data_IF_859279126358
#
_entry.id   IF_859279126358
#
_cell.length_a   1.000
_cell.length_b   1.000
_cell.length_c   1.000
_cell.angle_alpha   90.00
_cell.angle_beta   90.00
_cell.angle_gamma   90.00
#
_symmetry.space_group_name_H-M   'P 1'
#
loop_
_entity.id
_entity.type
_entity.pdbx_description
1 polymer ?
#
# COMPACT_ATOMS: atom_id res chain seq x y z
N UNK A 1 -24.28 -1.93 10.51
CA UNK A 1 -22.83 -1.92 9.97
C UNK A 1 -22.04 -2.98 10.75
N UNK A 2 -21.35 -3.83 10.29
CA UNK A 2 -21.04 -5.31 10.56
C UNK A 2 -19.71 -4.46 11.13
N UNK A 3 -18.94 -4.93 12.11
CA UNK A 3 -17.64 -4.71 12.85
C UNK A 3 -16.78 -5.31 12.03
N UNK A 4 -15.65 -4.38 11.55
CA UNK A 4 -14.51 -4.67 11.03
C UNK A 4 -13.19 -4.98 11.82
N UNK A 5 -12.59 -6.09 11.67
CA UNK A 5 -11.85 -5.87 12.48
C UNK A 5 -10.18 -5.74 11.71
N UNK A 6 -8.76 -5.63 12.23
CA UNK A 6 -8.03 -4.77 11.68
C UNK A 6 -6.69 -5.96 12.61
N UNK A 7 -5.95 -6.76 11.96
CA UNK A 7 -5.09 -7.87 12.50
C UNK A 7 -3.93 -7.78 11.81
N UNK A 8 -2.31 -8.36 12.41
CA UNK A 8 -1.02 -8.49 11.84
C UNK A 8 -1.72 -9.71 11.09
N UNK A 9 -0.98 -9.71 9.52
CA UNK A 9 -0.65 -10.78 8.64
C UNK A 9 -0.14 -12.15 9.09
N UNK A 10 -0.84 -13.33 9.10
CA UNK A 10 0.51 -14.46 9.34
C UNK A 10 0.73 -15.31 8.12
N UNK A 11 1.39 -16.41 7.87
CA UNK A 11 1.89 -17.14 6.93
C UNK A 11 0.08 -17.74 6.26
N UNK A 12 -0.16 -18.08 7.42
CA UNK A 12 -1.43 -18.53 6.76
C UNK A 12 -2.53 -17.99 5.72
N UNK A 13 -2.31 -15.93 5.79
CA UNK A 13 -3.03 -15.27 5.13
C UNK A 13 -2.53 -15.19 3.33
N UNK A 14 -1.24 -16.01 3.28
CA UNK A 14 -0.54 -15.93 2.37
C UNK A 14 -1.72 -16.04 0.84
N UNK A 15 -2.70 -17.04 0.65
CA UNK A 15 -3.20 -16.86 -0.45
C UNK A 15 -4.49 -15.77 -0.61
N UNK A 16 -4.97 -15.49 0.94
CA UNK A 16 -5.41 -13.99 0.63
C UNK A 16 -5.31 -12.88 0.42
N UNK A 17 -3.98 -12.90 0.72
CA UNK A 17 -3.29 -11.30 1.23
C UNK A 17 -2.55 -11.51 -0.50
N UNK A 18 -1.88 -12.13 -0.66
CA UNK A 18 -2.17 -12.49 -2.30
C UNK A 18 -2.99 -11.89 -3.55
N UNK A 19 -4.24 -12.67 -3.40
CA UNK A 19 -5.21 -11.37 -3.85
C UNK A 19 -5.56 -9.93 -3.42
N UNK A 20 -5.50 -9.86 -2.31
CA UNK A 20 -5.42 -8.18 -1.92
C UNK A 20 -4.67 -7.10 -3.07
N UNK A 21 -3.10 -7.99 -2.99
CA UNK A 21 -1.88 -7.26 -3.14
C UNK A 21 -1.86 -7.43 -4.62
N UNK A 22 -2.61 -8.20 -5.87
CA UNK A 22 -2.99 -8.11 -7.11
C UNK A 22 -3.97 -7.10 -7.57
N UNK A 23 -5.29 -6.69 -6.10
CA UNK A 23 -6.06 -6.49 -6.92
C UNK A 23 -5.30 -4.62 -6.97
N UNK A 24 -4.82 -4.51 -5.77
CA UNK A 24 -3.98 -3.39 -5.94
C UNK A 24 -3.15 -2.78 -6.64
N UNK A 25 -2.34 -3.35 -6.83
CA UNK A 25 -1.29 -3.38 -8.55
C UNK A 25 -2.25 -3.24 -9.59
N UNK A 26 -3.20 -3.93 -9.77
CA UNK A 26 -3.88 -4.17 -10.83
C UNK A 26 -5.21 -3.43 -10.97
N UNK A 27 -5.10 -2.56 -9.65
CA UNK A 27 -6.10 -1.00 -10.09
C UNK A 27 -5.49 0.07 -10.27
N UNK A 28 -4.09 0.35 -9.66
CA UNK A 28 -2.81 0.78 -10.20
C UNK A 28 -2.72 1.36 -11.46
N UNK A 29 -1.99 -0.77 -12.27
CA UNK A 29 -2.17 -0.59 -13.45
C UNK A 29 -3.46 0.16 -14.82
N UNK A 30 -4.05 -0.32 -14.21
CA UNK A 30 -5.69 0.17 -14.56
C UNK A 30 -5.91 1.62 -14.65
N UNK A 31 -5.57 2.69 -13.71
CA UNK A 31 -4.86 4.13 -13.80
C UNK A 31 -4.07 4.56 -14.59
N UNK A 32 -3.12 3.97 -14.99
CA UNK A 32 -1.94 4.03 -15.83
C UNK A 32 -2.24 3.30 -17.28
N UNK A 33 -3.60 2.69 -17.52
CA UNK A 33 -3.88 2.73 -18.49
C UNK A 33 -2.88 1.21 -19.32
N UNK A 34 -1.98 0.66 -18.32
CA UNK A 34 -1.72 -0.39 -18.72
C UNK A 34 -2.58 -1.88 -18.13
N UNK A 35 -1.96 -2.97 -19.09
CA UNK A 35 -2.66 -3.91 -18.36
C UNK A 35 -2.12 -5.04 -17.09
N UNK A 36 -3.61 -5.69 -17.02
CA UNK A 36 -3.50 -6.57 -15.54
C UNK A 36 -2.26 -7.63 -15.65
N UNK A 37 -2.03 -8.03 -14.37
CA UNK A 37 -0.96 -9.19 -14.00
C UNK A 37 -2.14 -10.55 -13.34
N UNK A 38 -1.32 -11.59 -13.70
CA UNK A 38 -2.21 -12.66 -12.87
C UNK A 38 -1.25 -12.43 -10.97
N UNK A 39 -2.52 -13.10 -10.39
CA UNK A 39 -2.13 -12.38 -9.07
C UNK A 39 -0.96 -13.36 -9.07
N UNK A 40 -0.58 -14.59 -9.19
CA UNK A 40 0.55 -15.07 -9.06
C UNK A 40 2.20 -14.67 -9.14
N UNK A 41 1.93 -13.85 -10.56
CA UNK A 41 3.14 -13.14 -10.45
C UNK A 41 3.59 -12.00 -9.59
N UNK A 42 2.84 -12.03 -8.41
CA UNK A 42 2.99 -11.06 -6.97
C UNK A 42 3.55 -12.33 -6.16
N UNK A 43 3.17 -13.44 -6.23
CA UNK A 43 3.72 -14.36 -5.21
C UNK A 43 5.40 -14.24 -4.39
N UNK A 44 6.42 -14.36 -5.23
CA UNK A 44 7.14 -14.21 -4.42
C UNK A 44 7.71 -12.59 -3.96
N UNK A 45 6.97 -11.36 -3.85
CA UNK A 45 6.82 -10.30 -3.91
C UNK A 45 5.88 -10.26 -2.24
N UNK A 46 4.77 -10.72 -2.42
CA UNK A 46 4.26 -10.81 -0.75
C UNK A 46 4.94 -12.37 -0.14
N UNK A 47 5.13 -13.15 -0.57
CA UNK A 47 6.27 -14.18 0.63
C UNK A 47 7.55 -13.24 1.15
N UNK A 48 8.00 -12.27 0.33
CA UNK A 48 8.78 -11.46 1.16
C UNK A 48 8.41 -10.36 2.03
N UNK A 49 7.30 -9.84 1.14
CA UNK A 49 6.55 -9.22 2.25
C UNK A 49 6.26 -9.58 3.43
N UNK A 50 5.57 -10.76 3.85
CA UNK A 50 5.00 -11.10 5.22
C UNK A 50 6.18 -11.86 5.80
N UNK A 51 7.25 -12.24 5.27
CA UNK A 51 9.05 -12.22 5.85
C UNK A 51 9.08 -11.38 6.14
N UNK A 52 9.52 -9.89 5.71
CA UNK A 52 10.44 -9.33 6.15
C UNK A 52 9.52 -7.80 6.94
N UNK A 53 8.40 -7.22 6.78
CA UNK A 53 7.44 -6.53 6.48
C UNK A 53 6.45 -6.08 8.14
N UNK A 54 6.13 -5.41 7.86
CA UNK A 54 4.82 -5.27 9.01
C UNK A 54 3.38 -5.06 8.27
N UNK A 55 2.49 -6.12 7.74
CA UNK A 55 1.48 -6.51 7.10
C UNK A 55 0.15 -6.45 7.95
N UNK A 56 -0.66 -5.24 7.80
CA UNK A 56 -2.04 -5.40 8.86
C UNK A 56 -2.99 -5.68 7.74
N UNK A 57 -4.32 -6.48 8.12
CA UNK A 57 -5.43 -7.08 7.11
C UNK A 57 -6.18 -6.33 7.79
N UNK A 58 -7.41 -5.92 7.49
CA UNK A 58 -8.42 -5.19 7.37
C UNK A 58 -9.64 -6.82 6.91
N UNK A 59 -10.33 -6.76 7.94
CA UNK A 59 -11.35 -8.42 7.47
C UNK A 59 -12.38 -7.85 8.07
N UNK A 60 -13.67 -8.44 7.47
CA UNK A 60 -14.92 -8.33 7.39
C UNK A 60 -15.71 -9.33 8.31
N UNK A 61 -16.36 -9.05 9.26
CA UNK A 61 -16.90 -10.51 9.86
C UNK A 61 -17.51 -11.49 9.13
N UNK A 62 -17.39 -11.47 8.12
CA UNK A 62 -17.52 -12.64 7.35
C UNK A 62 -16.77 -13.45 6.83
N UNK A 63 -15.60 -12.84 7.47
CA UNK A 63 -14.02 -13.43 7.33
C UNK A 63 -13.47 -13.07 6.14
N UNK A 64 -13.80 -12.26 5.35
CA UNK A 64 -13.61 -11.69 3.82
C UNK A 64 -12.59 -10.42 4.13
N UNK A 65 -11.21 -10.73 3.44
CA UNK A 65 -9.97 -10.06 3.46
C UNK A 65 -10.75 -8.53 2.75
N UNK A 66 -10.50 -7.33 2.85
CA UNK A 66 -11.17 -6.36 2.31
C UNK A 66 -9.96 -5.17 2.40
N UNK A 67 -8.96 -4.91 2.97
CA UNK A 67 -8.02 -3.98 2.73
C UNK A 67 -6.56 -4.84 3.60
N UNK A 68 -5.60 -4.16 3.25
CA UNK A 68 -4.47 -3.81 3.86
C UNK A 68 -3.39 -2.76 3.88
N UNK A 69 -2.61 -2.73 5.45
CA UNK A 69 -1.61 -1.66 5.24
C UNK A 69 -0.10 -2.84 5.17
N UNK A 70 0.68 -2.55 4.50
CA UNK A 70 2.25 -3.23 4.41
C UNK A 70 3.14 -1.77 4.76
N UNK A 71 3.87 -1.75 6.18
CA UNK A 71 4.93 -1.13 6.65
C UNK A 71 6.49 -2.35 6.56
N UNK A 72 7.80 -1.18 5.58
CA UNK A 72 8.70 -1.89 5.57
C UNK A 72 9.80 -0.94 6.53
N UNK A 73 10.65 -1.51 7.19
CA UNK A 73 11.88 -0.97 7.26
C UNK A 73 13.03 -1.09 6.70
N UNK A 74 13.65 0.36 6.01
CA UNK A 74 14.66 0.35 5.13
C UNK A 74 15.82 1.43 5.57
N UNK A 75 16.63 1.20 5.83
CA UNK A 75 17.73 2.78 6.22
C UNK A 75 17.46 2.96 7.63
N UNK A 76 16.89 2.11 8.30
CA UNK A 76 17.01 2.56 9.87
C UNK A 76 15.53 3.12 10.00
N UNK A 77 14.52 3.88 8.61
CA UNK A 77 13.14 4.30 8.55
C UNK A 77 11.60 3.67 8.24
N UNK A 78 10.96 3.81 8.66
CA UNK A 78 9.90 3.38 8.64
C UNK A 78 9.02 3.46 7.42
N UNK A 79 8.32 2.88 6.44
CA UNK A 79 8.04 3.39 5.11
C UNK A 79 6.27 2.55 4.83
N UNK A 80 5.50 3.51 5.16
CA UNK A 80 4.14 3.11 4.63
C UNK A 80 4.51 3.00 3.01
N UNK A 81 4.11 1.34 2.83
CA UNK A 81 4.82 1.16 0.80
C UNK A 81 3.06 1.17 0.49
N UNK A 82 2.28 0.10 0.74
CA UNK A 82 0.95 0.73 0.30
C UNK A 82 0.14 0.27 1.20
N UNK A 83 -1.18 1.39 0.86
CA UNK A 83 -2.22 0.81 1.77
C UNK A 83 -3.67 0.89 0.49
N UNK A 84 -4.37 -0.67 0.92
CA UNK A 84 -5.74 -0.92 -0.05
C UNK A 84 -6.74 -0.91 0.78
N UNK A 85 -7.64 -0.80 0.31
CA UNK A 85 -8.46 -0.89 0.57
C UNK A 85 -10.06 -1.09 -0.70
N UNK A 86 -10.69 -2.31 -0.79
CA UNK A 86 -11.49 -2.80 -2.01
C UNK A 86 -11.94 -2.15 -2.70
N UNK A 87 -12.27 -1.12 -3.09
CA UNK A 87 -12.94 0.17 -3.85
C UNK A 87 -14.86 -0.07 -2.88
N UNK A 88 -15.87 -1.36 -3.11
CA UNK A 88 -16.74 -0.91 -2.75
C UNK A 88 -17.15 -0.82 -1.10
N UNK A 89 -15.50 -1.17 -0.06
CA UNK A 89 -15.49 -0.63 1.11
C UNK A 89 -15.03 0.76 1.42
N UNK A 90 -15.16 1.28 0.73
CA UNK A 90 -13.84 2.76 0.88
C UNK A 90 -15.13 3.47 1.32
N UNK A 91 -14.51 5.13 2.27
CA UNK A 91 -15.74 5.64 2.76
C UNK A 91 -16.04 5.57 4.17
N UNK A 92 -15.95 3.90 4.44
CA UNK A 92 -16.02 3.66 5.56
C UNK A 92 -14.93 3.73 7.04
N UNK A 93 -14.03 4.87 6.75
CA UNK A 93 -12.71 4.38 8.27
C UNK A 93 -11.95 3.25 8.28
N UNK A 94 -12.18 2.50 7.00
CA UNK A 94 -11.35 1.23 7.18
C UNK A 94 -9.78 1.73 7.22
N UNK A 95 -9.16 2.73 5.95
CA UNK A 95 -7.88 3.22 5.52
C UNK A 95 -7.34 3.97 7.03
N UNK A 96 -8.50 4.58 7.95
CA UNK A 96 -7.97 5.21 8.70
C UNK A 96 -7.21 4.19 10.21
N UNK A 97 -8.63 3.01 9.88
CA UNK A 97 -8.30 1.94 11.04
C UNK A 97 -6.71 1.29 10.79
N UNK A 98 -6.92 0.87 9.49
CA UNK A 98 -5.22 0.62 9.02
C UNK A 98 -4.72 1.37 9.46
N UNK A 99 -4.03 2.18 9.25
CA UNK A 99 -3.09 3.83 9.21
C UNK A 99 -2.50 3.57 11.08
N UNK A 100 -4.27 3.64 11.24
CA UNK A 100 -3.88 3.63 12.81
C UNK A 100 -3.09 2.53 13.78
N UNK A 101 -3.48 1.47 13.10
CA UNK A 101 -2.51 0.43 13.61
C UNK A 101 -1.27 0.37 12.71
N UNK A 102 -0.37 0.35 12.11
CA UNK A 102 0.33 0.78 11.37
C UNK A 102 1.10 1.51 12.48
N UNK A 103 0.57 3.31 12.40
CA UNK A 103 1.35 4.31 13.05
C UNK A 103 1.48 4.08 14.91
N UNK A 104 0.51 2.56 15.58
CA UNK A 104 0.55 2.21 16.57
C UNK A 104 2.07 1.09 16.54
N UNK A 105 2.46 0.81 15.44
CA UNK A 105 3.21 -0.26 15.63
C UNK A 105 4.30 0.48 15.76
N UNK A 106 4.89 1.64 14.39
CA UNK A 106 6.04 2.09 14.32
C UNK A 106 6.56 2.75 15.32
N UNK A 107 5.28 3.77 16.17
CA UNK A 107 6.02 4.64 17.28
C UNK A 107 6.30 3.85 18.78
N UNK A 108 6.34 2.74 18.00
CA UNK A 108 7.22 1.82 19.63
C UNK A 108 8.57 1.38 19.28
N UNK A 109 8.92 1.73 18.45
CA UNK A 109 10.47 2.18 17.29
C UNK A 109 11.08 2.98 16.91
N UNK A 110 10.09 4.05 16.50
CA UNK A 110 10.52 5.57 15.56
C UNK A 110 9.54 6.37 15.63
N UNK A 111 9.89 7.35 16.07
CA UNK A 111 8.54 9.04 16.16
C UNK A 111 8.25 8.96 14.42
N UNK A 112 8.90 8.59 13.33
CA UNK A 112 8.39 9.33 11.91
C UNK A 112 7.73 7.88 11.60
N UNK A 113 6.88 7.94 10.78
CA UNK A 113 6.27 6.87 9.29
C UNK A 113 6.56 8.02 8.43
N UNK A 114 7.12 7.27 6.98
CA UNK A 114 7.19 8.20 5.64
C UNK A 114 6.32 7.23 5.03
N UNK A 115 5.93 7.69 3.98
CA UNK A 115 5.21 7.24 2.87
C UNK A 115 5.77 8.35 1.50
N UNK A 116 5.62 7.51 0.19
CA UNK A 116 5.98 8.78 -1.06
C UNK A 116 4.57 8.59 -2.19
N UNK A 117 3.87 9.31 -2.12
CA UNK A 117 2.46 9.73 -2.60
C UNK A 117 2.86 10.60 -4.31
N UNK A 118 2.47 10.23 -5.47
CA UNK A 118 2.66 10.64 -6.88
C UNK A 118 1.04 12.45 -6.44
N UNK A 119 2.61 13.17 -6.86
CA UNK A 119 1.78 14.23 -7.26
C UNK A 119 0.58 14.30 -7.60
N UNK A 120 -0.23 13.68 -8.55
CA UNK A 120 -1.61 13.96 -9.36
C UNK A 120 -2.55 12.71 -8.41
N UNK A 121 -2.32 11.96 -7.75
CA UNK A 121 -2.97 11.19 -6.42
C UNK A 121 -3.09 12.47 -5.35
N UNK A 122 -4.23 13.26 -6.15
CA UNK A 122 -4.63 14.22 -5.24
C UNK A 122 -5.72 14.02 -4.11
N UNK A 123 -6.03 12.33 -4.56
CA UNK A 123 -6.93 11.94 -3.22
C UNK A 123 -5.91 11.67 -2.28
N UNK A 124 -5.36 10.26 -2.68
CA UNK A 124 -4.25 10.18 -1.55
C UNK A 124 -3.63 11.38 -0.57
N UNK A 125 -2.89 12.35 -1.47
CA UNK A 125 -2.92 13.31 -0.98
C UNK A 125 -3.52 13.91 0.52
N UNK A 126 -4.67 14.37 0.34
CA UNK A 126 -6.15 14.24 0.64
C UNK A 126 -6.24 13.82 1.63
N UNK A 127 -5.82 12.47 1.50
CA UNK A 127 -6.67 11.30 2.99
C UNK A 127 -5.21 11.59 3.89
N UNK A 128 -4.11 11.53 3.07
CA UNK A 128 -2.57 11.02 3.64
C UNK A 128 -2.18 13.00 4.78
N UNK A 129 -2.86 13.88 4.35
CA UNK A 129 -2.88 15.37 5.00
C UNK A 129 -3.98 15.13 6.13
N UNK A 130 -5.17 14.77 5.92
CA UNK A 130 -6.26 14.57 6.25
C UNK A 130 -5.50 13.71 7.28
N UNK A 131 -4.90 12.84 7.90
CA UNK A 131 -4.56 11.61 8.48
C UNK A 131 -3.54 12.47 9.46
N UNK A 132 -2.96 13.55 9.16
CA UNK A 132 -1.91 14.44 10.39
C UNK A 132 -0.40 14.24 9.36
N UNK A 133 -0.15 13.51 8.55
CA UNK A 133 1.29 13.51 7.82
C UNK A 133 1.43 15.48 7.12
N UNK A 134 2.58 15.29 7.14
CA UNK A 134 3.23 16.74 6.43
C UNK A 134 4.38 16.29 5.38
N UNK A 135 4.35 17.26 4.33
CA UNK A 135 5.53 17.01 3.67
C UNK A 135 6.66 17.61 3.98
N UNK A 136 7.91 16.64 3.35
CA UNK A 136 8.92 16.45 3.17
C UNK A 136 9.48 17.45 2.59
N UNK A 137 8.90 18.07 0.92
CA UNK A 137 9.61 18.03 -0.09
C UNK A 137 10.22 17.53 -0.84
N UNK A 138 10.03 16.56 -0.90
CA UNK A 138 11.15 15.73 -1.71
C UNK A 138 10.71 15.58 -3.01
N UNK A 139 11.76 15.55 -4.27
CA UNK A 139 11.77 15.58 -5.79
C UNK A 139 12.75 14.59 -5.80
N UNK A 140 11.96 13.39 -6.88
CA UNK A 140 12.87 12.50 -6.99
C UNK A 140 12.94 12.22 -8.40
N UNK A 141 13.99 12.25 -9.05
CA UNK A 141 14.16 12.04 -10.13
C UNK A 141 14.43 10.89 -11.00
N UNK A 142 14.36 10.73 -12.23
CA UNK A 142 13.92 9.35 -13.17
C UNK A 142 14.83 9.76 -14.53
N UNK A 143 16.22 8.76 -15.24
CA UNK A 143 16.26 9.09 -16.18
C UNK A 143 15.60 7.81 -17.19
N UNK A 144 15.06 7.70 -17.62
CA UNK A 144 14.76 6.58 -18.78
C UNK A 144 15.99 6.08 -19.62
N UNK A 145 16.93 5.14 -19.25
CA UNK A 145 17.86 4.50 -20.11
C UNK A 145 17.70 3.52 -21.22
N UNK A 146 16.17 3.17 -21.30
CA UNK A 146 16.50 1.99 -21.93
C UNK A 146 14.35 1.99 -22.19
N UNK A 147 14.01 1.36 -23.29
CA UNK A 147 12.65 1.41 -23.84
C UNK A 147 12.01 0.45 -22.49
N UNK A 148 10.53 1.28 -21.72
CA UNK A 148 10.08 0.35 -20.79
C UNK A 148 10.30 -1.08 -20.89
N UNK A 149 10.68 -1.56 -20.15
CA UNK A 149 10.15 -3.07 -20.39
C UNK A 149 8.77 -3.43 -19.10
N UNK A 150 8.40 -4.79 -19.86
CA UNK A 150 7.10 -4.99 -19.20
C UNK A 150 6.92 -5.21 -17.76
N UNK A 151 7.78 -5.29 -17.09
CA UNK A 151 8.07 -4.89 -15.43
C UNK A 151 9.07 -3.71 -15.53
N UNK A 152 8.20 -2.72 -14.58
CA UNK A 152 9.22 -1.81 -14.70
C UNK A 152 8.22 -0.79 -13.06
N UNK A 153 8.62 -0.32 -12.20
CA UNK A 153 8.06 0.66 -11.00
C UNK A 153 7.55 1.82 -11.66
N UNK A 154 7.45 3.01 -10.98
CA UNK A 154 6.80 4.24 -11.00
C UNK A 154 7.34 4.79 -12.14
N UNK A 155 6.76 5.06 -13.73
CA UNK A 155 7.23 5.34 -14.54
C UNK A 155 6.95 7.23 -14.29
N UNK A 156 8.29 7.45 -14.85
CA UNK A 156 8.92 9.13 -14.78
C UNK A 156 7.44 9.71 -15.37
N UNK A 157 6.78 10.93 -15.20
CA UNK A 157 5.92 11.36 -15.95
C UNK A 157 6.41 12.57 -16.54
N UNK A 158 6.25 13.12 -17.62
CA UNK A 158 6.57 14.25 -18.75
C UNK A 158 6.24 15.56 -17.31
N UNK A 159 6.97 16.31 -17.16
CA UNK A 159 6.50 17.56 -16.58
C UNK A 159 5.95 18.54 -17.44
N UNK A 160 4.57 18.66 -16.61
CA UNK A 160 3.50 19.53 -17.24
C UNK A 160 4.30 21.09 -17.46
#
# INVERSE_FOLDING_TARGET
>A
MGSIIVREAGLEDLKGFLRLYAEFYNELRLRQSLRTCDPNEFLEDVKRALARDKVFLAESNDGVLIGFIRVSQREGCYWVEELYVRPKYRGWGIGRRLVKVAERYVAKHDPFIYIMVLPQDRRAMRFWLHMGYTLLNTIELAKNLKSPGKHGGTRPFPLL
#
